data_IF_823050086935
#
_entry.id   IF_823050086935
#
_cell.length_a   1.000
_cell.length_b   1.000
_cell.length_c   1.000
_cell.angle_alpha   90.00
_cell.angle_beta   90.00
_cell.angle_gamma   90.00
#
_symmetry.space_group_name_H-M   'P 1'
#
loop_
_entity.id
_entity.type
_entity.pdbx_description
1 polymer ?
#
# COMPACT_ATOMS: atom_id res chain seq x y z
N UNK A 1 39.00 37.39 -17.97
CA UNK A 1 38.71 36.05 -17.11
C UNK A 1 39.62 35.18 -17.09
N UNK A 2 39.39 35.08 -15.49
CA UNK A 2 40.43 33.95 -15.13
C UNK A 2 40.06 32.57 -15.00
N UNK A 3 41.06 31.75 -16.21
CA UNK A 3 40.74 30.97 -16.60
C UNK A 3 40.96 29.81 -15.27
N UNK A 4 41.70 29.69 -14.60
CA UNK A 4 42.06 29.10 -13.06
C UNK A 4 40.90 29.12 -12.25
N UNK A 5 40.15 29.26 -11.78
CA UNK A 5 38.44 29.43 -10.80
C UNK A 5 37.44 28.61 -11.87
N UNK A 6 37.21 27.75 -11.70
CA UNK A 6 35.54 26.99 -12.46
C UNK A 6 34.62 27.80 -11.80
N UNK A 7 33.60 28.28 -12.20
CA UNK A 7 32.42 28.89 -12.37
C UNK A 7 31.77 27.86 -11.42
N UNK A 8 31.63 26.77 -12.44
CA UNK A 8 30.74 25.41 -11.65
C UNK A 8 31.21 24.25 -12.08
N UNK A 9 30.97 23.22 -11.60
CA UNK A 9 30.87 22.39 -11.55
C UNK A 9 29.74 20.92 -11.39
N UNK A 10 29.93 20.57 -12.65
CA UNK A 10 28.70 19.23 -12.72
C UNK A 10 29.41 17.80 -12.64
N UNK A 11 28.68 17.57 -11.24
CA UNK A 11 29.02 15.87 -11.05
C UNK A 11 28.05 14.77 -11.74
N UNK A 12 28.43 13.59 -12.35
CA UNK A 12 27.54 12.63 -12.94
C UNK A 12 27.51 11.50 -12.75
N UNK A 13 26.78 11.27 -11.37
CA UNK A 13 27.11 9.91 -10.75
C UNK A 13 26.99 8.37 -11.44
N UNK A 14 27.20 7.67 -11.67
CA UNK A 14 26.91 6.40 -12.51
C UNK A 14 25.62 5.41 -12.00
N UNK A 15 25.08 6.16 -10.55
CA UNK A 15 23.76 5.32 -10.61
C UNK A 15 23.04 6.08 -9.30
N UNK A 16 21.75 5.87 -9.19
CA UNK A 16 21.28 6.54 -7.98
C UNK A 16 21.99 6.69 -6.38
N UNK A 17 22.48 5.86 -5.97
CA UNK A 17 23.01 5.15 -4.73
C UNK A 17 24.41 6.13 -4.76
N UNK A 18 24.95 6.50 -5.49
CA UNK A 18 26.38 6.91 -5.85
C UNK A 18 25.66 8.44 -5.75
N UNK A 19 24.62 8.95 -6.29
CA UNK A 19 24.17 10.44 -6.45
C UNK A 19 23.91 10.21 -4.80
N UNK A 20 23.01 9.73 -4.23
CA UNK A 20 22.60 10.31 -2.86
C UNK A 20 24.07 9.86 -1.53
N UNK A 21 25.22 9.15 -2.25
CA UNK A 21 26.59 9.15 -1.25
C UNK A 21 26.97 10.62 -1.51
N UNK A 22 26.96 11.16 -2.76
CA UNK A 22 27.65 12.54 -3.22
C UNK A 22 26.98 13.25 -1.96
N UNK A 23 25.64 13.82 -2.13
CA UNK A 23 24.52 14.53 -1.82
C UNK A 23 25.12 14.76 0.12
N UNK A 24 24.80 13.28 0.20
CA UNK A 24 24.65 12.84 1.61
C UNK A 24 26.45 13.92 1.84
N UNK A 25 27.35 13.32 1.72
CA UNK A 25 29.02 14.13 1.18
C UNK A 25 28.90 15.60 1.64
N UNK A 26 28.35 16.19 0.73
CA UNK A 26 28.51 17.54 0.45
C UNK A 26 27.48 18.36 1.80
N UNK A 27 26.14 17.60 2.04
CA UNK A 27 25.71 18.24 3.60
C UNK A 27 26.44 18.02 4.26
N UNK A 28 27.02 17.02 4.82
CA UNK A 28 28.01 16.25 6.23
C UNK A 28 28.92 17.88 6.10
N UNK A 29 29.51 18.18 4.90
CA UNK A 29 30.32 18.92 4.78
C UNK A 29 29.61 20.47 5.00
N UNK A 30 28.60 20.83 4.64
CA UNK A 30 27.97 21.91 4.75
C UNK A 30 27.75 22.24 6.20
N UNK A 31 26.71 21.34 6.46
CA UNK A 31 26.67 21.28 8.43
C UNK A 31 28.16 21.47 9.15
N UNK A 32 28.92 21.21 8.78
CA UNK A 32 30.03 20.85 9.73
C UNK A 32 30.78 23.12 8.89
N UNK A 33 30.79 23.38 8.17
CA UNK A 33 30.85 24.70 8.10
C UNK A 33 29.97 26.25 8.72
N UNK A 34 28.97 25.36 8.44
CA UNK A 34 27.74 26.24 9.17
C UNK A 34 27.91 26.42 11.07
N UNK A 35 28.27 25.02 11.45
CA UNK A 35 28.88 24.88 12.76
C UNK A 35 29.90 26.01 13.30
N UNK A 36 30.93 25.38 12.27
CA UNK A 36 32.09 26.40 12.26
C UNK A 36 31.83 27.95 12.14
N UNK A 37 30.87 28.42 11.38
CA UNK A 37 30.25 29.94 11.10
C UNK A 37 31.27 30.24 10.09
N UNK A 38 31.37 29.76 9.42
CA UNK A 38 32.21 29.88 8.13
C UNK A 38 31.17 29.38 6.79
N UNK A 39 30.13 30.76 6.73
CA UNK A 39 29.23 30.38 5.87
C UNK A 39 30.01 30.74 4.72
N UNK A 40 31.10 31.48 4.14
CA UNK A 40 31.32 31.79 3.37
C UNK A 40 32.14 30.70 2.45
N UNK A 41 32.33 29.48 2.68
CA UNK A 41 32.91 28.14 2.48
C UNK A 41 31.54 26.67 2.44
N UNK A 42 30.44 27.14 2.38
CA UNK A 42 28.83 26.49 2.14
C UNK A 42 28.68 26.74 0.99
N UNK A 43 29.05 24.91 0.15
CA UNK A 43 28.88 24.66 -1.18
C UNK A 43 27.61 24.73 -1.21
N UNK A 44 26.83 25.78 -2.83
CA UNK A 44 25.64 25.52 -3.19
C UNK A 44 25.56 24.71 -3.88
N UNK A 45 24.99 23.81 -3.90
CA UNK A 45 24.38 22.71 -5.20
C UNK A 45 23.14 22.81 -5.41
N UNK A 46 22.70 22.15 -6.83
CA UNK A 46 21.59 21.89 -7.36
C UNK A 46 21.00 20.34 -7.25
N UNK A 47 20.64 19.61 -6.90
CA UNK A 47 20.15 18.58 -7.14
C UNK A 47 18.76 18.48 -8.10
N UNK A 48 19.50 17.98 -9.59
CA UNK A 48 18.13 18.36 -10.35
C UNK A 48 17.16 16.70 -10.29
N UNK A 49 17.86 15.79 -10.39
CA UNK A 49 17.88 14.70 -10.53
C UNK A 49 16.88 14.12 -8.99
N UNK A 50 17.24 14.42 -7.53
CA UNK A 50 16.64 14.82 -7.07
C UNK A 50 15.34 15.22 -6.95
N UNK A 51 15.40 16.73 -7.23
CA UNK A 51 14.28 17.27 -7.51
C UNK A 51 12.95 16.84 -8.43
N UNK A 52 13.79 15.78 -9.44
CA UNK A 52 12.78 15.43 -10.49
C UNK A 52 11.83 14.36 -9.81
N UNK A 53 12.65 13.51 -9.42
CA UNK A 53 12.81 12.14 -8.46
C UNK A 53 11.30 11.96 -7.42
N UNK A 54 11.62 13.22 -6.97
CA UNK A 54 10.94 13.57 -5.61
C UNK A 54 9.54 14.45 -6.01
N UNK A 55 9.51 14.71 -6.76
CA UNK A 55 7.95 15.46 -8.02
C UNK A 55 7.21 13.98 -8.63
N UNK A 56 7.95 13.48 -9.28
CA UNK A 56 7.64 11.85 -9.39
C UNK A 56 6.98 10.93 -8.55
N UNK A 57 7.57 11.11 -6.85
CA UNK A 57 7.24 9.98 -6.11
C UNK A 57 6.21 10.95 -5.83
N UNK A 58 5.74 12.36 -5.49
CA UNK A 58 4.59 13.25 -5.04
C UNK A 58 3.39 12.65 -5.74
N UNK A 59 3.89 12.71 -7.24
CA UNK A 59 2.82 12.74 -8.10
C UNK A 59 2.19 10.65 -7.79
N UNK A 60 3.27 10.18 -7.60
CA UNK A 60 2.27 8.64 -6.90
C UNK A 60 1.77 8.18 -6.14
N UNK A 61 2.32 9.16 -5.42
CA UNK A 61 1.83 9.30 -3.57
C UNK A 61 0.34 9.68 -3.74
N UNK A 62 -0.10 11.13 -4.75
CA UNK A 62 -1.66 11.29 -4.90
C UNK A 62 -2.35 10.25 -5.60
N UNK A 63 -1.80 9.75 -6.67
CA UNK A 63 -2.38 8.81 -7.34
C UNK A 63 -2.82 7.39 -6.14
N UNK A 64 -2.11 6.95 -5.30
CA UNK A 64 -2.04 6.09 -5.08
C UNK A 64 -2.91 6.21 -3.74
N UNK A 65 -3.20 7.90 -3.32
CA UNK A 65 -4.30 8.10 -2.32
C UNK A 65 -5.54 8.02 -2.86
N UNK A 66 -5.87 8.76 -3.86
CA UNK A 66 -7.05 8.69 -4.56
C UNK A 66 -7.52 7.15 -4.55
N UNK A 67 -6.47 6.22 -4.83
CA UNK A 67 -7.08 4.79 -5.40
C UNK A 67 -7.24 4.38 -4.06
N UNK A 68 -6.74 4.07 -2.90
CA UNK A 68 -6.64 3.86 -1.91
C UNK A 68 -8.41 4.49 -1.48
N UNK A 69 -8.49 5.75 -1.18
CA UNK A 69 -10.07 6.28 -1.04
C UNK A 69 -10.93 5.81 -2.01
N UNK A 70 -10.90 5.46 -3.19
CA UNK A 70 -11.65 4.58 -3.94
C UNK A 70 -11.74 3.46 -3.49
N UNK A 71 -10.62 2.34 -3.24
CA UNK A 71 -11.06 1.33 -2.70
C UNK A 71 -11.68 1.07 -1.42
N UNK A 72 -11.38 2.50 -0.56
CA UNK A 72 -11.99 2.44 0.37
C UNK A 72 -13.82 2.85 0.43
N UNK A 73 -14.06 3.66 -0.24
CA UNK A 73 -15.59 3.84 -0.62
C UNK A 73 -15.87 2.47 -1.21
N UNK A 74 -15.65 1.71 -2.00
CA UNK A 74 -16.08 0.51 -2.69
C UNK A 74 -16.21 -0.16 -1.94
N UNK A 75 -15.55 -0.70 -0.70
CA UNK A 75 -15.47 -1.28 0.80
C UNK A 75 -16.62 -1.25 1.52
N UNK A 76 -17.10 0.44 1.87
CA UNK A 76 -17.87 0.42 2.60
C UNK A 76 -19.52 -0.01 1.65
N UNK A 77 -19.57 0.34 0.60
CA UNK A 77 -20.90 -0.12 -0.36
C UNK A 77 -20.70 -1.63 -0.55
N UNK A 78 -19.89 -2.12 -0.68
CA UNK A 78 -19.75 -3.38 -0.68
C UNK A 78 -20.47 -4.15 1.07
N UNK A 79 -19.55 -3.56 2.11
CA UNK A 79 -20.54 -3.89 3.47
C UNK A 79 -21.87 -4.05 3.52
N UNK A 80 -22.32 -2.50 3.08
CA UNK A 80 -23.86 -2.38 3.22
C UNK A 80 -24.36 -3.14 2.63
N UNK A 81 -23.82 -3.39 1.40
CA UNK A 81 -25.14 -4.71 0.51
C UNK A 81 -24.73 -5.95 0.80
N UNK A 82 -23.96 -6.43 1.76
CA UNK A 82 -23.62 -7.64 2.33
C UNK A 82 -24.67 -7.85 3.84
N UNK A 83 -24.32 -6.53 4.13
CA UNK A 83 -25.77 -6.50 5.33
C UNK A 83 -27.16 -6.61 4.71
N UNK A 84 -27.46 -6.03 3.74
CA UNK A 84 -28.73 -6.13 3.47
C UNK A 84 -29.00 -7.42 2.81
N UNK A 85 -27.90 -8.17 1.85
CA UNK A 85 -28.50 -9.50 1.68
C UNK A 85 -28.51 -10.55 2.99
N UNK A 86 -27.94 -9.83 4.38
CA UNK A 86 -27.52 -11.20 5.10
C UNK A 86 -28.77 -11.05 6.06
N UNK A 87 -29.46 -9.24 5.97
CA UNK A 87 -31.02 -9.94 6.95
C UNK A 87 -31.70 -10.10 5.96
N UNK A 88 -32.11 -9.72 4.55
CA UNK A 88 -32.77 -10.77 3.53
C UNK A 88 -33.04 -12.12 3.98
N UNK A 89 -31.95 -12.64 4.00
CA UNK A 89 -31.23 -14.41 4.47
C UNK A 89 -31.96 -14.63 5.68
N UNK A 90 -31.31 -13.52 6.69
CA UNK A 90 -32.24 -14.04 8.00
C UNK A 90 -33.85 -13.76 8.22
N UNK A 91 -34.42 -12.77 7.51
CA UNK A 91 -36.02 -12.63 7.03
C UNK A 91 -36.95 -13.97 6.62
N UNK A 92 -36.03 -14.49 5.52
CA UNK A 92 -36.80 -15.65 4.80
C UNK A 92 -36.34 -17.09 5.62
N UNK A 93 -36.02 -17.32 6.44
CA UNK A 93 -35.22 -18.62 7.67
C UNK A 93 -35.88 -18.04 8.75
N UNK A 94 -37.16 -17.23 9.12
CA UNK A 94 -37.74 -16.84 10.24
C UNK A 94 -38.58 -17.81 10.75
N UNK A 95 -39.20 -18.69 9.46
CA UNK A 95 -39.88 -19.61 10.16
C UNK A 95 -38.77 -21.48 10.57
N UNK A 96 -38.30 -21.43 10.36
CA UNK A 96 -36.85 -22.02 10.61
C UNK A 96 -36.25 -21.91 12.04
N UNK A 97 -36.29 -20.64 11.94
CA UNK A 97 -35.75 -20.24 13.34
C UNK A 97 -36.52 -20.29 14.43
N UNK A 98 -37.78 -19.84 14.01
CA UNK A 98 -39.14 -19.69 14.96
C UNK A 98 -39.19 -22.02 15.48
N UNK A 99 -39.63 -22.41 14.40
CA UNK A 99 -39.27 -23.96 14.86
C UNK A 99 -38.01 -24.81 15.74
N UNK A 100 -37.05 -24.32 15.76
CA UNK A 100 -35.50 -24.38 16.33
C UNK A 100 -35.77 -23.90 17.74
N UNK A 101 -36.63 -22.67 17.79
CA UNK A 101 -37.23 -22.14 19.34
C UNK A 101 -38.09 -22.84 20.27
N UNK A 102 -39.37 -23.27 19.02
CA UNK A 102 -40.35 -23.94 19.40
C UNK A 102 -39.81 -25.56 20.58
N UNK A 103 -38.33 -26.21 19.79
CA UNK A 103 -37.77 -27.23 20.40
C UNK A 103 -37.32 -26.93 21.42
N UNK A 104 -36.96 -25.86 21.38
CA UNK A 104 -36.14 -25.13 22.96
C UNK A 104 -34.73 -24.61 22.87
N UNK A 105 -34.58 -24.58 21.70
CA UNK A 105 -33.42 -23.64 21.08
C UNK A 105 -32.95 -22.34 21.66
N UNK A 106 -32.01 -22.17 22.24
CA UNK A 106 -31.64 -20.61 23.20
C UNK A 106 -31.03 -19.47 21.99
N UNK A 107 -31.42 -18.47 22.20
CA UNK A 107 -31.11 -17.36 21.02
C UNK A 107 -29.68 -17.53 20.90
N UNK A 108 -28.98 -18.20 21.62
CA UNK A 108 -27.64 -17.60 21.66
C UNK A 108 -27.00 -19.02 20.83
N UNK A 109 -27.42 -20.18 20.99
CA UNK A 109 -27.54 -21.04 20.09
C UNK A 109 -27.41 -21.02 18.35
N UNK A 110 -29.05 -20.04 18.42
CA UNK A 110 -29.07 -19.79 16.85
C UNK A 110 -28.14 -18.52 16.44
N UNK A 111 -27.77 -17.32 17.02
CA UNK A 111 -26.92 -16.80 16.87
C UNK A 111 -25.29 -17.73 16.59
N UNK A 112 -24.95 -18.28 17.18
CA UNK A 112 -23.75 -18.97 17.19
C UNK A 112 -23.82 -19.62 15.50
N UNK A 113 -24.17 -20.45 14.98
CA UNK A 113 -25.09 -20.59 13.89
C UNK A 113 -24.70 -19.83 12.98
N UNK A 114 -25.42 -18.65 13.04
CA UNK A 114 -25.43 -17.89 12.08
C UNK A 114 -23.95 -17.14 11.86
N UNK A 115 -23.67 -16.37 12.97
CA UNK A 115 -22.10 -16.09 13.18
C UNK A 115 -20.98 -16.78 12.62
N UNK A 116 -20.92 -18.05 12.76
CA UNK A 116 -20.12 -19.36 12.11
C UNK A 116 -20.07 -19.24 10.88
N UNK A 117 -21.60 -18.98 9.95
CA UNK A 117 -21.47 -19.36 8.61
C UNK A 117 -20.75 -17.76 8.12
N UNK A 118 -21.14 -17.11 8.43
CA UNK A 118 -20.55 -15.33 8.18
C UNK A 118 -19.18 -15.25 8.39
N UNK A 119 -18.65 -15.76 9.28
CA UNK A 119 -17.44 -16.10 10.02
C UNK A 119 -16.03 -17.08 8.56
N UNK A 120 -17.02 -18.04 8.03
CA UNK A 120 -16.69 -19.18 7.00
C UNK A 120 -16.75 -18.53 5.42
N UNK A 121 -17.44 -17.52 5.47
CA UNK A 121 -17.97 -16.79 4.10
C UNK A 121 -16.73 -15.76 3.99
N UNK A 122 -16.59 -14.90 4.92
CA UNK A 122 -15.48 -13.99 5.54
C UNK A 122 -14.03 -14.45 4.95
N UNK A 123 -14.04 -15.96 6.15
CA UNK A 123 -12.62 -16.10 5.67
C UNK A 123 -11.99 -16.86 4.04
N UNK A 124 -13.25 -17.55 3.76
CA UNK A 124 -13.31 -17.66 2.13
C UNK A 124 -13.45 -16.72 1.48
N UNK A 125 -13.75 -15.88 1.50
CA UNK A 125 -13.70 -14.62 0.25
C UNK A 125 -12.39 -13.76 1.01
N UNK A 126 -11.60 -13.32 1.71
CA UNK A 126 -10.35 -13.34 2.17
C UNK A 126 -9.41 -13.66 1.23
N UNK A 127 -9.39 -15.65 1.36
CA UNK A 127 -8.23 -16.32 0.94
C UNK A 127 -8.48 -16.23 -0.34
N UNK A 128 -9.70 -16.41 -0.95
CA UNK A 128 -9.70 -16.21 -2.18
C UNK A 128 -9.73 -14.24 -3.12
N UNK A 129 -9.55 -13.94 -2.33
CA UNK A 129 -9.29 -12.74 -3.05
C UNK A 129 -7.87 -12.48 -2.52
N UNK A 130 -6.87 -13.10 -1.94
CA UNK A 130 -5.26 -13.04 -1.95
C UNK A 130 -5.12 -13.81 -2.99
N UNK A 131 -5.28 -15.29 -2.97
CA UNK A 131 -5.08 -16.11 -3.80
C UNK A 131 -5.23 -15.71 -5.08
N UNK A 132 -6.82 -14.64 -5.84
CA UNK A 132 -6.41 -14.25 -6.86
C UNK A 132 -5.87 -12.76 -7.14
N UNK A 133 -5.32 -12.53 -6.14
CA UNK A 133 -3.78 -11.59 -5.63
C UNK A 133 -2.82 -11.49 -6.45
N UNK A 134 -2.25 -12.57 -5.67
CA UNK A 134 -1.33 -13.85 -6.01
C UNK A 134 -1.17 -14.20 -7.18
N UNK A 135 -1.83 -14.79 -7.49
CA UNK A 135 -2.25 -15.02 -9.42
C UNK A 135 -1.85 -14.44 -10.47
N UNK A 136 -2.33 -12.83 -9.82
CA UNK A 136 -2.32 -11.82 -11.10
C UNK A 136 -0.89 -11.25 -10.87
N UNK A 137 -0.53 -11.43 -9.64
CA UNK A 137 0.71 -10.68 -9.49
C UNK A 137 2.19 -11.20 -10.29
N UNK A 138 1.83 -13.38 -10.85
CA UNK A 138 3.04 -13.75 -11.48
C UNK A 138 2.85 -12.44 -12.89
N UNK A 139 2.04 -12.60 -13.78
CA UNK A 139 1.84 -12.12 -15.18
C UNK A 139 2.14 -10.88 -15.00
N UNK A 140 1.80 -10.19 -13.81
CA UNK A 140 1.85 -8.81 -13.46
C UNK A 140 3.79 -8.46 -13.06
N UNK A 141 4.56 -9.12 -13.06
CA UNK A 141 5.75 -8.97 -12.79
C UNK A 141 6.42 -9.53 -14.07
N UNK A 142 5.62 -10.36 -14.59
CA UNK A 142 6.50 -11.05 -15.95
C UNK A 142 6.22 -9.54 -16.71
N UNK A 143 5.17 -9.01 -16.83
CA UNK A 143 5.24 -7.93 -17.88
C UNK A 143 5.95 -6.39 -17.29
N UNK A 144 5.87 -6.21 -15.84
CA UNK A 144 6.79 -5.38 -15.64
C UNK A 144 8.75 -5.57 -15.84
N UNK A 145 8.70 -6.99 -15.71
CA UNK A 145 10.39 -7.12 -15.93
C UNK A 145 10.67 -7.18 -17.59
N UNK A 146 9.70 -7.41 -18.41
CA UNK A 146 9.86 -7.48 -19.95
C UNK A 146 9.28 -6.04 -20.53
N UNK A 147 9.16 -4.88 -19.61
CA UNK A 147 8.48 -3.36 -20.67
C UNK A 147 10.22 -2.67 -19.41
N UNK A 148 10.52 -2.92 -18.09
CA UNK A 148 11.37 -2.20 -17.58
C UNK A 148 12.75 -2.77 -18.02
N UNK A 149 13.05 -3.92 -18.80
CA UNK A 149 14.20 -4.66 -18.73
C UNK A 149 15.34 -4.95 -17.35
N UNK A 150 14.50 -4.73 -16.40
CA UNK A 150 15.23 -5.29 -15.02
C UNK A 150 14.36 -6.12 -14.29
N UNK A 151 15.27 -6.99 -13.26
CA UNK A 151 14.90 -7.69 -12.82
C UNK A 151 14.55 -7.20 -11.19
N UNK A 152 15.01 -5.67 -11.38
CA UNK A 152 14.90 -5.23 -9.64
C UNK A 152 13.74 -5.11 -9.04
N UNK A 153 12.80 -4.54 -10.03
CA UNK A 153 11.45 -3.82 -9.58
C UNK A 153 10.81 -5.46 -9.88
N UNK A 154 10.00 -5.59 -8.72
CA UNK A 154 8.93 -6.96 -8.47
C UNK A 154 7.60 -6.13 -7.71
N UNK A 155 6.84 -6.61 -7.75
CA UNK A 155 5.81 -6.37 -7.16
C UNK A 155 5.49 -7.44 -6.15
N UNK A 156 5.57 -7.31 -5.03
CA UNK A 156 5.79 -8.69 -3.86
C UNK A 156 4.38 -8.04 -3.14
N UNK A 157 3.70 -9.13 -2.08
CA UNK A 157 2.73 -9.02 -1.35
C UNK A 157 3.26 -9.00 -0.25
N UNK A 158 3.42 -8.02 0.91
CA UNK A 158 3.62 -8.68 1.84
C UNK A 158 2.86 -8.85 2.82
N UNK A 159 3.30 -10.00 3.89
CA UNK A 159 2.70 -10.96 4.50
C UNK A 159 1.18 -10.00 5.71
N UNK A 160 2.22 -8.80 5.97
CA UNK A 160 1.35 -8.07 7.05
C UNK A 160 0.19 -8.02 6.42
N UNK A 161 0.11 -6.82 5.66
CA UNK A 161 -1.16 -6.30 5.32
C UNK A 161 -2.04 -7.46 4.45
N UNK A 162 -1.22 -8.83 4.02
CA UNK A 162 -2.37 -9.98 3.77
C UNK A 162 -3.32 -10.42 4.87
N UNK A 163 -2.85 -10.79 5.81
CA UNK A 163 -2.80 -10.89 7.20
C UNK A 163 -4.09 -10.01 7.46
N UNK A 164 -4.17 -8.67 7.34
CA UNK A 164 -4.62 -7.28 8.02
C UNK A 164 -6.31 -7.58 6.84
N UNK A 165 -5.84 -7.59 5.69
CA UNK A 165 -6.90 -8.01 4.89
C UNK A 165 -7.92 -9.29 4.91
N UNK A 166 -7.39 -10.32 5.34
CA UNK A 166 -7.99 -11.41 5.84
C UNK A 166 -8.97 -10.99 7.21
N UNK A 167 -8.18 -10.49 7.96
CA UNK A 167 -8.91 -10.12 9.47
C UNK A 167 -10.67 -9.01 8.98
N UNK A 168 -9.88 -8.04 8.09
CA UNK A 168 -10.87 -7.24 7.81
C UNK A 168 -12.04 -7.67 7.13
N UNK A 169 -11.49 -9.02 6.06
CA UNK A 169 -12.73 -9.60 5.53
C UNK A 169 -13.86 -10.32 6.23
N UNK A 170 -13.35 -11.00 7.26
CA UNK A 170 -14.03 -11.73 8.40
C UNK A 170 -15.18 -10.80 9.41
N UNK A 171 -14.30 -9.48 9.50
CA UNK A 171 -14.66 -8.51 10.42
C UNK A 171 -16.02 -7.73 9.37
N UNK A 172 -15.88 -7.63 8.48
CA UNK A 172 -17.02 -7.17 7.71
C UNK A 172 -18.12 -8.05 7.04
#
# INVERSE_FOLDING_TARGET
ADFDEPSSISIYPKNFESKEHVVSILDGYNDTMEKEGKNEQVISYTDVVGTLMSSVTDIVNIISYVLIAFVGISLVVSSIMIGVITYISVLERKKEIGILRAIGASKRNISQVFNAETFIIGLCAGLIGIGLSLLLMIPGNLLIHHLADTTKVSASLPLVPALVLIALSVVL
#
